data_IF_566174457185
#
_entry.id   IF_566174457185
#
_cell.length_a   1.000
_cell.length_b   1.000
_cell.length_c   1.000
_cell.angle_alpha   90.00
_cell.angle_beta   90.00
_cell.angle_gamma   90.00
#
_symmetry.space_group_name_H-M   'P 1'
#
loop_
_entity.id
_entity.type
_entity.pdbx_description
1 polymer ?
#
# COMPACT_ATOMS: atom_id res chain seq x y z
N UNK A 1 -1.67 24.91 -22.80
CA UNK A 1 -1.68 24.38 -23.94
C UNK A 1 -2.87 24.36 -24.86
N UNK A 2 -3.26 23.43 -24.95
CA UNK A 2 -4.51 23.04 -25.95
C UNK A 2 -5.05 23.90 -26.67
N UNK A 3 -5.85 24.66 -25.76
CA UNK A 3 -6.28 26.03 -26.07
C UNK A 3 -5.92 27.11 -26.96
N UNK A 4 -4.74 27.39 -26.58
CA UNK A 4 -3.71 28.34 -27.50
C UNK A 4 -3.55 28.11 -29.01
N UNK A 5 -3.81 27.10 -29.80
CA UNK A 5 -3.62 27.07 -31.40
C UNK A 5 -3.53 25.49 -31.62
N UNK A 6 -3.94 24.83 -31.22
CA UNK A 6 -3.71 23.51 -31.88
C UNK A 6 -3.76 23.24 -33.31
N UNK A 7 -5.08 23.64 -33.92
CA UNK A 7 -5.07 24.31 -35.60
C UNK A 7 -4.54 24.92 -36.08
N UNK A 8 -3.83 25.76 -35.11
CA UNK A 8 -2.28 26.42 -36.26
C UNK A 8 -1.10 25.83 -35.91
N UNK A 9 -0.83 25.03 -34.74
CA UNK A 9 0.56 24.17 -35.42
C UNK A 9 0.52 23.28 -36.66
N UNK A 10 2.41 23.19 -36.94
CA UNK A 10 2.56 22.38 -38.05
C UNK A 10 2.22 20.96 -37.48
N UNK A 11 1.58 20.15 -38.35
CA UNK A 11 1.24 18.29 -38.25
C UNK A 11 2.18 17.88 -37.11
N UNK A 12 3.49 17.63 -37.34
CA UNK A 12 3.85 17.40 -36.39
C UNK A 12 4.02 17.39 -34.61
N UNK A 13 4.08 18.98 -34.59
CA UNK A 13 3.89 20.14 -33.48
C UNK A 13 2.22 19.33 -33.07
N UNK A 14 0.91 19.19 -33.60
CA UNK A 14 -0.24 18.32 -33.40
C UNK A 14 -0.16 17.46 -32.82
N UNK A 15 0.63 16.34 -33.47
CA UNK A 15 0.85 15.18 -32.65
C UNK A 15 1.01 14.82 -31.68
N UNK A 16 2.38 15.76 -31.19
CA UNK A 16 2.91 16.02 -29.93
C UNK A 16 1.97 16.16 -28.89
N UNK A 17 1.40 17.51 -29.09
CA UNK A 17 0.22 17.91 -28.21
C UNK A 17 -0.83 16.89 -28.18
N UNK A 18 -0.88 16.11 -29.21
CA UNK A 18 -2.17 15.10 -28.97
C UNK A 18 -1.37 13.98 -28.24
N UNK A 19 -0.06 13.33 -28.40
CA UNK A 19 0.69 12.26 -27.69
C UNK A 19 0.38 12.56 -26.17
N UNK A 20 0.83 13.31 -25.90
CA UNK A 20 1.15 14.59 -24.40
C UNK A 20 -0.67 14.63 -23.72
N UNK A 21 -1.44 14.71 -24.25
CA UNK A 21 -3.06 14.94 -23.77
C UNK A 21 -3.17 13.05 -23.66
N UNK A 22 -2.88 12.22 -24.40
CA UNK A 22 -2.98 11.08 -24.11
C UNK A 22 -2.61 10.57 -23.16
N UNK A 23 -1.05 10.92 -22.71
CA UNK A 23 -0.36 10.59 -21.32
C UNK A 23 -0.57 11.07 -20.64
N UNK A 24 -1.23 12.13 -20.29
CA UNK A 24 -1.74 12.93 -19.29
C UNK A 24 -3.58 12.41 -19.17
N UNK A 25 -3.64 11.75 -19.44
CA UNK A 25 -5.14 10.81 -19.65
C UNK A 25 -5.01 9.39 -18.93
N UNK A 26 -3.94 8.87 -19.37
CA UNK A 26 -3.23 7.86 -19.10
C UNK A 26 -3.01 7.70 -17.29
N UNK A 27 -1.93 9.27 -16.76
CA UNK A 27 -1.45 9.44 -15.58
C UNK A 27 -2.84 10.18 -14.69
N UNK A 28 -3.37 10.69 -15.32
CA UNK A 28 -4.44 11.08 -14.11
C UNK A 28 -4.83 10.44 -13.22
N UNK A 29 -5.56 9.18 -13.47
CA UNK A 29 -5.86 8.10 -12.46
C UNK A 29 -4.63 7.64 -11.28
N UNK A 30 -4.09 8.13 -11.36
CA UNK A 30 -2.65 7.95 -10.32
C UNK A 30 -2.39 9.15 -8.97
N UNK A 31 -3.17 9.96 -10.25
CA UNK A 31 -2.90 11.54 -9.12
C UNK A 31 -3.98 11.90 -8.20
N UNK A 32 -3.67 11.74 -7.11
CA UNK A 32 -4.77 12.01 -5.68
C UNK A 32 -6.28 12.30 -5.65
N UNK A 33 -6.91 11.70 -5.22
CA UNK A 33 -8.80 11.41 -5.72
C UNK A 33 -9.10 12.70 -5.45
N UNK A 34 -8.54 14.29 -4.97
CA UNK A 34 -9.43 15.39 -4.61
C UNK A 34 -8.98 16.13 -5.90
N UNK A 35 -8.16 16.12 -6.20
CA UNK A 35 -7.20 17.04 -7.43
C UNK A 35 -7.73 16.52 -9.15
N UNK A 36 -7.54 15.12 -9.04
CA UNK A 36 -7.31 14.15 -10.40
C UNK A 36 -8.84 14.48 -10.84
N UNK A 37 -10.20 14.31 -10.12
CA UNK A 37 -11.46 14.66 -10.91
C UNK A 37 -11.31 15.68 -11.54
N UNK A 38 -11.39 17.04 -10.56
CA UNK A 38 -11.32 18.28 -11.44
C UNK A 38 -10.25 18.50 -12.48
N UNK A 39 -8.78 18.01 -12.30
CA UNK A 39 -7.93 18.29 -13.44
C UNK A 39 -8.41 17.45 -14.65
N UNK A 40 -8.60 16.35 -14.84
CA UNK A 40 -9.27 15.35 -15.58
C UNK A 40 -10.69 15.93 -16.33
N UNK A 41 -11.81 16.40 -15.79
CA UNK A 41 -12.75 17.16 -16.56
C UNK A 41 -12.15 17.93 -17.16
N UNK A 42 -11.13 19.27 -16.77
CA UNK A 42 -10.37 20.38 -17.27
C UNK A 42 -9.98 19.63 -18.30
N UNK A 43 -9.15 18.66 -18.27
CA UNK A 43 -7.99 18.40 -19.78
C UNK A 43 -9.80 17.78 -20.74
N UNK A 44 -10.27 17.34 -20.41
CA UNK A 44 -11.53 16.48 -21.32
C UNK A 44 -12.25 18.00 -22.24
N UNK A 45 -12.82 18.85 -21.37
CA UNK A 45 -13.25 20.26 -21.90
C UNK A 45 -12.09 20.69 -23.05
N UNK A 46 -10.65 20.42 -22.35
CA UNK A 46 -10.05 21.32 -23.56
C UNK A 46 -9.32 20.30 -24.48
N UNK A 47 -9.72 18.93 -24.72
CA UNK A 47 -9.72 17.82 -25.67
C UNK A 47 -10.88 18.27 -26.43
N UNK A 48 -11.99 18.26 -26.04
CA UNK A 48 -12.91 18.31 -27.01
C UNK A 48 -13.15 19.65 -27.58
N UNK A 49 -12.54 20.81 -27.10
CA UNK A 49 -12.84 21.97 -27.63
C UNK A 49 -12.07 22.38 -28.82
N UNK A 50 -10.93 21.22 -28.89
CA UNK A 50 -9.44 21.72 -29.32
C UNK A 50 -9.50 20.91 -30.86
N UNK A 51 -9.35 19.35 -30.04
CA UNK A 51 -8.99 18.61 -30.85
C UNK A 51 -9.98 17.86 -32.21
N UNK A 52 -9.27 17.44 -33.16
CA UNK A 52 -10.70 16.69 -33.75
C UNK A 52 -11.51 15.70 -33.49
N UNK A 53 -12.86 15.80 -33.85
CA UNK A 53 -13.73 14.50 -33.26
C UNK A 53 -13.15 13.11 -32.96
N UNK A 54 -12.14 12.70 -34.00
CA UNK A 54 -11.99 11.09 -33.80
C UNK A 54 -10.59 11.17 -32.77
N UNK A 55 -9.99 12.27 -32.54
CA UNK A 55 -8.77 12.15 -31.97
C UNK A 55 -9.37 12.67 -29.98
N UNK A 56 -10.28 13.37 -29.89
CA UNK A 56 -11.08 13.76 -28.60
C UNK A 56 -11.81 12.32 -28.37
N UNK A 57 -12.37 11.56 -29.45
CA UNK A 57 -12.71 10.39 -28.91
C UNK A 57 -11.96 9.44 -28.56
N UNK A 58 -11.05 9.13 -29.26
CA UNK A 58 -9.31 8.46 -28.70
C UNK A 58 -9.01 8.94 -27.41
N UNK A 59 -8.97 10.14 -27.30
CA UNK A 59 -8.63 10.63 -25.77
C UNK A 59 -9.39 10.51 -24.74
N UNK A 60 -11.05 10.87 -24.72
CA UNK A 60 -12.14 9.93 -24.07
C UNK A 60 -11.59 8.40 -23.83
N UNK A 61 -11.68 7.86 -24.85
CA UNK A 61 -11.16 6.52 -24.87
C UNK A 61 -10.24 5.71 -23.87
N UNK A 62 -9.07 6.50 -24.19
CA UNK A 62 -8.17 6.36 -23.16
C UNK A 62 -7.95 6.67 -21.87
N UNK A 63 -8.28 7.12 -21.79
CA UNK A 63 -8.93 8.30 -19.92
C UNK A 63 -10.24 6.98 -19.37
N UNK A 64 -10.76 6.52 -20.01
CA UNK A 64 -11.80 5.55 -19.65
C UNK A 64 -11.08 4.19 -19.44
N UNK A 65 -10.39 3.76 -20.06
CA UNK A 65 -9.42 2.68 -19.70
C UNK A 65 -8.56 2.42 -18.72
N UNK A 66 -7.96 3.40 -18.88
CA UNK A 66 -6.89 4.01 -17.48
C UNK A 66 -7.35 4.19 -16.28
N UNK A 67 -8.78 4.98 -16.26
CA UNK A 67 -9.79 4.74 -15.00
C UNK A 67 -9.57 3.25 -14.53
N UNK A 68 -10.41 2.38 -15.55
CA UNK A 68 -10.77 0.94 -15.65
C UNK A 68 -9.57 0.18 -14.49
N UNK A 69 -8.19 0.23 -15.53
CA UNK A 69 -7.25 -0.13 -15.30
C UNK A 69 -6.78 0.20 -13.74
N UNK A 70 -6.59 1.41 -13.21
CA UNK A 70 -6.64 1.77 -11.92
C UNK A 70 -7.31 1.25 -11.04
N UNK A 71 -8.51 1.06 -11.20
CA UNK A 71 -9.50 0.49 -10.37
C UNK A 71 -9.36 -0.87 -10.39
N UNK A 72 -8.93 -1.34 -11.45
CA UNK A 72 -8.73 -3.04 -10.98
C UNK A 72 -7.64 -2.95 -10.63
N UNK A 73 -6.38 -2.59 -10.66
CA UNK A 73 -5.25 -2.10 -10.04
C UNK A 73 -5.66 -1.74 -8.51
N UNK A 74 -5.89 -0.92 -7.95
CA UNK A 74 -6.44 -0.66 -6.71
C UNK A 74 -6.90 -1.63 -6.02
N UNK A 75 -7.92 -2.32 -6.46
CA UNK A 75 -8.41 -3.94 -5.86
C UNK A 75 -7.61 -4.82 -5.75
N UNK A 76 -6.21 -4.97 -6.70
CA UNK A 76 -5.38 -6.38 -6.38
C UNK A 76 -4.58 -5.82 -5.39
N UNK A 77 -4.01 -4.48 -5.24
CA UNK A 77 -3.00 -3.65 -4.04
C UNK A 77 -3.78 -3.61 -2.94
N UNK A 78 -4.83 -4.07 -2.65
CA UNK A 78 -5.66 -4.20 -1.33
C UNK A 78 -4.91 -5.73 -0.50
N UNK A 79 -3.88 -6.65 -1.95
CA UNK A 79 -3.81 -8.12 -1.10
C UNK A 79 -2.39 -8.33 -1.38
N UNK A 80 -1.39 -7.04 -1.68
CA UNK A 80 0.00 -7.45 -1.56
C UNK A 80 0.99 -6.23 -2.04
N UNK A 81 0.77 -5.41 -1.79
CA UNK A 81 1.87 -3.85 -1.73
C UNK A 81 1.79 -2.59 -0.55
N UNK A 82 1.56 -2.97 0.43
CA UNK A 82 2.10 -2.61 1.59
C UNK A 82 3.08 -3.41 1.56
N UNK A 83 4.31 -2.92 1.92
CA UNK A 83 5.62 -3.66 2.41
C UNK A 83 5.83 -3.86 4.06
N UNK A 84 4.70 -5.35 4.09
CA UNK A 84 4.55 -5.61 5.58
C UNK A 84 6.30 -5.93 5.23
N UNK A 85 6.51 -5.74 6.92
CA UNK A 85 7.94 -6.07 7.14
C UNK A 85 7.74 -7.73 7.56
N UNK A 86 8.59 -8.58 6.87
CA UNK A 86 9.02 -9.91 6.88
C UNK A 86 7.87 -10.29 8.38
N UNK A 87 7.77 -11.50 8.75
CA UNK A 87 7.48 -12.10 10.04
C UNK A 87 9.06 -12.66 11.51
N UNK A 88 10.19 -12.30 10.62
CA UNK A 88 11.34 -12.50 10.95
C UNK A 88 11.68 -11.28 11.24
N UNK A 89 11.41 -10.20 11.03
CA UNK A 89 11.80 -8.68 11.11
C UNK A 89 11.42 -8.44 12.63
N UNK A 90 9.41 -8.55 12.01
CA UNK A 90 9.07 -7.88 13.39
C UNK A 90 9.25 -8.97 14.47
N UNK A 91 9.72 -10.09 14.62
CA UNK A 91 9.84 -10.60 15.93
C UNK A 91 11.42 -10.59 16.27
N UNK A 92 12.11 -9.78 15.76
CA UNK A 92 13.23 -9.64 15.40
C UNK A 92 13.06 -7.94 16.72
N UNK A 93 12.28 -6.56 16.17
CA UNK A 93 11.80 -6.07 16.70
C UNK A 93 11.47 -6.04 17.86
N UNK A 94 10.43 -7.27 18.02
CA UNK A 94 9.58 -7.56 19.47
C UNK A 94 10.32 -8.08 19.92
N UNK A 95 11.97 -8.64 19.98
CA UNK A 95 12.25 -8.97 20.89
C UNK A 95 12.96 -7.85 21.96
N UNK A 96 12.97 -6.45 21.43
CA UNK A 96 13.10 -5.58 22.40
C UNK A 96 11.82 -4.64 23.20
N UNK A 97 10.93 -5.54 23.22
CA UNK A 97 9.15 -5.20 23.61
C UNK A 97 9.44 -5.56 25.29
N UNK A 98 8.76 -5.23 25.92
CA UNK A 98 8.56 -5.55 27.11
C UNK A 98 7.12 -5.91 27.23
N UNK A 99 7.20 -7.11 28.20
CA UNK A 99 5.32 -7.93 28.09
C UNK A 99 3.85 -7.24 27.90
N UNK A 100 4.46 -5.90 28.26
CA UNK A 100 3.01 -4.90 28.19
C UNK A 100 2.64 -4.17 26.63
N UNK A 101 4.27 -3.90 26.13
CA UNK A 101 4.13 -3.39 24.82
C UNK A 101 3.84 -4.89 23.83
N UNK A 102 4.47 -6.17 24.27
CA UNK A 102 4.21 -7.48 23.22
C UNK A 102 2.49 -7.87 23.19
N UNK A 103 1.80 -7.58 24.35
CA UNK A 103 0.62 -7.98 24.32
C UNK A 103 -0.15 -7.04 23.34
N UNK A 104 0.08 -5.24 23.46
CA UNK A 104 -0.07 -4.15 22.97
C UNK A 104 -0.04 -4.27 21.21
N UNK A 105 0.87 -4.72 20.61
CA UNK A 105 1.62 -5.00 19.73
C UNK A 105 0.44 -6.17 18.92
N UNK A 106 0.67 -6.96 19.61
CA UNK A 106 -0.56 -8.51 19.29
C UNK A 106 -2.05 -7.96 19.08
N UNK A 107 -2.30 -6.77 19.69
CA UNK A 107 -3.58 -6.23 19.19
C UNK A 107 -3.87 -5.43 18.20
N UNK A 108 -2.95 -5.07 17.25
CA UNK A 108 -2.63 -3.93 16.09
C UNK A 108 -3.48 -4.73 14.71
N UNK A 109 -2.98 -5.72 14.35
CA UNK A 109 -3.36 -6.52 13.65
C UNK A 109 -2.97 -7.37 13.23
N UNK A 110 -3.65 -8.58 12.23
CA UNK A 110 -2.95 -9.95 11.99
C UNK A 110 -1.54 -10.08 12.46
N UNK A 111 -1.01 -9.62 11.36
CA UNK A 111 0.84 -9.94 10.85
C UNK A 111 1.35 -9.57 12.81
N UNK A 112 0.83 -8.82 13.18
CA UNK A 112 1.25 -8.02 14.34
C UNK A 112 0.98 -9.10 15.96
N UNK A 113 -0.19 -9.93 15.69
CA UNK A 113 -1.02 -10.86 16.21
C UNK A 113 -0.10 -12.14 16.24
N UNK A 114 0.71 -12.47 14.88
CA UNK A 114 1.01 -13.94 14.57
C UNK A 114 2.53 -13.70 15.37
N UNK A 115 3.24 -12.12 15.30
CA UNK A 115 4.73 -11.89 15.48
C UNK A 115 4.84 -11.86 16.99
N UNK A 116 4.07 -11.22 17.84
CA UNK A 116 3.75 -11.13 18.87
C UNK A 116 3.74 -12.52 19.99
N UNK A 117 2.90 -13.58 19.11
CA UNK A 117 2.56 -15.01 19.65
C UNK A 117 4.30 -15.93 19.70
N UNK A 118 4.70 -14.89 19.38
CA UNK A 118 6.17 -15.94 18.90
C UNK A 118 6.46 -16.75 20.34
N UNK A 119 6.61 -18.00 20.10
CA UNK A 119 6.95 -18.41 21.91
C UNK A 119 8.41 -18.53 22.29
N UNK A 120 9.25 -18.28 21.16
CA UNK A 120 10.45 -17.87 21.44
C UNK A 120 10.67 -16.46 22.41
N UNK A 121 9.75 -15.17 22.31
CA UNK A 121 9.72 -13.86 22.66
C UNK A 121 9.59 -14.13 23.94
N UNK A 122 8.05 -14.95 24.35
CA UNK A 122 7.43 -14.96 25.80
C UNK A 122 8.52 -15.82 26.74
N UNK A 123 9.50 -16.86 25.91
CA UNK A 123 10.69 -17.66 26.72
C UNK A 123 11.53 -16.70 27.39
N UNK A 124 12.14 -15.80 26.14
CA UNK A 124 13.10 -14.64 26.24
C UNK A 124 12.62 -13.61 27.70
N UNK A 125 11.68 -12.92 27.53
CA UNK A 125 10.65 -12.07 28.58
C UNK A 125 10.70 -12.89 30.02
N UNK A 126 10.36 -14.29 29.78
CA UNK A 126 9.67 -15.10 30.90
C UNK A 126 11.16 -14.99 31.87
N UNK A 127 12.88 -15.51 31.20
CA UNK A 127 13.92 -15.42 31.92
C UNK A 127 14.37 -13.99 32.21
N UNK A 128 14.05 -12.74 31.55
CA UNK A 128 14.32 -11.55 32.01
C UNK A 128 13.88 -11.01 32.90
N UNK A 129 12.20 -11.61 33.17
CA UNK A 129 11.37 -11.04 34.68
C UNK A 129 11.65 -12.18 35.76
N UNK A 130 11.75 -13.05 35.62
CA UNK A 130 11.76 -14.32 36.84
C UNK A 130 13.16 -15.02 36.94
N UNK A 131 14.07 -14.12 36.15
CA UNK A 131 15.87 -14.67 36.17
C UNK A 131 16.19 -16.38 36.05
N UNK A 132 17.25 -16.75 35.67
CA UNK A 132 17.38 -17.95 35.05
C UNK A 132 16.93 -19.23 36.52
N UNK A 133 17.48 -18.94 37.64
CA UNK A 133 17.01 -19.76 38.69
C UNK A 133 15.82 -20.24 38.68
N UNK A 134 15.16 -20.45 38.03
CA UNK A 134 13.34 -21.52 37.87
C UNK A 134 13.34 -21.88 37.16
N UNK A 135 14.08 -22.32 36.08
CA UNK A 135 14.11 -23.67 34.92
C UNK A 135 15.14 -24.27 35.00
N UNK A 136 15.11 -25.42 35.35
CA UNK A 136 16.14 -26.75 35.61
C UNK A 136 15.71 -27.28 34.06
N UNK A 137 16.40 -26.48 32.98
CA UNK A 137 16.05 -27.68 31.66
C UNK A 137 14.85 -28.44 31.83
N UNK A 138 14.16 -27.41 31.89
CA UNK A 138 12.53 -28.13 31.99
C UNK A 138 12.29 -29.44 30.74
N UNK A 139 12.19 -30.37 30.76
CA UNK A 139 11.83 -31.85 29.53
C UNK A 139 10.00 -31.06 29.42
N UNK A 140 10.40 -29.62 28.39
CA UNK A 140 9.08 -28.90 28.01
C UNK A 140 8.81 -29.64 27.05
N UNK A 141 7.23 -29.60 27.12
CA UNK A 141 6.60 -30.66 26.15
C UNK A 141 7.11 -29.57 24.96
N UNK A 142 6.44 -30.14 23.79
CA UNK A 142 7.15 -29.23 22.12
C UNK A 142 5.85 -28.38 22.41
N UNK A 143 4.90 -28.34 23.26
CA UNK A 143 3.72 -27.47 23.22
C UNK A 143 3.81 -26.35 24.34
N UNK A 144 4.62 -26.43 24.62
CA UNK A 144 4.75 -25.34 26.22
C UNK A 144 4.91 -24.01 25.69
N UNK A 145 3.75 -23.62 25.73
CA UNK A 145 3.50 -21.75 25.57
C UNK A 145 3.73 -21.24 26.67
N UNK A 146 4.84 -20.52 26.85
CA UNK A 146 5.59 -19.70 28.20
C UNK A 146 4.68 -18.05 28.19
N UNK A 147 4.18 -18.15 27.00
CA UNK A 147 3.06 -16.64 27.36
C UNK A 147 1.94 -16.96 28.45
N UNK A 148 1.50 -18.37 28.68
CA UNK A 148 0.50 -18.67 29.93
C UNK A 148 0.80 -18.38 31.02
N UNK A 149 2.13 -18.09 31.31
CA UNK A 149 3.48 -17.87 32.72
C UNK A 149 2.50 -16.91 33.16
N UNK A 150 2.46 -16.23 31.75
CA UNK A 150 1.96 -14.38 31.99
C UNK A 150 0.43 -13.79 32.57
N UNK A 151 -0.67 -15.25 32.59
CA UNK A 151 -1.91 -14.91 32.86
C UNK A 151 -2.05 -15.25 33.90
N UNK A 152 -1.65 -15.91 34.93
CA UNK A 152 -2.11 -15.90 36.25
C UNK A 152 -1.64 -15.18 37.28
N UNK A 153 -1.32 -14.00 37.07
CA UNK A 153 -1.21 -12.88 38.05
C UNK A 153 -2.39 -11.82 37.29
#
# INVERSE_FOLDING_TARGET
MLRLGYAHLPKPLQFLVFQDTLLAFRILPDIQPGYGVAAANSLLQAAEAVLPKQKAAAAVSEFKRSVVTHKRRSKSHYDGDTVELSQDVLIRLFSFLDMRSLVAAGLVCKSWNSAAKENTLWKIEYYLFFGSSGVKEIDTPYDFDWKDCFQEK
#
